data_IF_306860681716
#
_entry.id   IF_306860681716
#
_cell.length_a   1.000
_cell.length_b   1.000
_cell.length_c   1.000
_cell.angle_alpha   90.00
_cell.angle_beta   90.00
_cell.angle_gamma   90.00
#
_symmetry.space_group_name_H-M   'P 1'
#
loop_
_entity.id
_entity.type
_entity.pdbx_description
1 polymer ?
#
# COMPACT_ATOMS: atom_id res chain seq x y z
N UNK A 1 -1.21 -0.32 11.89
CA UNK A 1 -0.98 -0.07 10.73
C UNK A 1 -1.71 -0.04 9.67
N UNK A 2 -2.37 1.33 8.87
CA UNK A 2 -3.11 1.17 8.09
C UNK A 2 -2.84 1.51 6.29
N UNK A 3 -3.40 0.81 5.62
CA UNK A 3 -3.24 0.03 4.47
C UNK A 3 -4.67 0.36 3.49
N UNK A 4 -4.54 0.71 2.19
CA UNK A 4 -5.31 1.12 1.10
C UNK A 4 -5.03 0.21 0.35
N UNK A 5 -5.93 -0.70 -0.02
CA UNK A 5 -5.58 -2.03 -0.71
C UNK A 5 -6.52 -2.18 -1.81
N UNK A 6 -5.94 -2.30 -3.31
CA UNK A 6 -7.16 -2.76 -4.37
C UNK A 6 -7.27 -4.29 -4.27
N UNK A 7 -9.09 -4.59 -4.12
CA UNK A 7 -9.70 -6.54 -4.20
C UNK A 7 -8.89 -7.07 -5.52
N UNK A 8 -9.26 -6.20 -6.75
CA UNK A 8 -9.11 -6.44 -7.79
C UNK A 8 -7.53 -7.03 -7.95
N UNK A 9 -7.07 -5.83 -8.14
CA UNK A 9 -5.05 -6.18 -8.47
C UNK A 9 -4.58 -6.72 -7.54
N UNK A 10 -4.99 -6.88 -5.74
CA UNK A 10 -4.10 -7.61 -5.02
C UNK A 10 -2.37 -6.75 -4.39
N UNK A 11 -3.16 -5.57 -4.69
CA UNK A 11 -2.09 -4.58 -4.51
C UNK A 11 -2.20 -3.63 -3.29
N UNK A 12 -1.47 -3.26 -2.44
CA UNK A 12 -1.71 -2.32 -1.22
C UNK A 12 -0.60 -1.39 -1.16
N UNK A 13 -0.97 -0.04 -0.58
CA UNK A 13 -0.32 1.11 -0.05
C UNK A 13 -0.32 1.15 1.28
N UNK A 14 0.86 1.88 1.98
CA UNK A 14 0.55 1.94 3.41
C UNK A 14 0.22 3.63 3.19
N UNK A 15 -0.58 3.61 4.30
CA UNK A 15 -1.21 5.00 4.53
C UNK A 15 -0.43 5.56 5.54
N UNK A 16 0.59 6.46 6.24
CA UNK A 16 0.97 7.56 6.81
C UNK A 16 0.45 8.51 7.19
N UNK A 17 -0.48 8.90 8.18
CA UNK A 17 -1.01 9.78 8.73
C UNK A 17 -0.89 11.40 8.58
N UNK A 18 0.27 11.27 9.44
CA UNK A 18 1.35 12.60 9.61
C UNK A 18 2.27 12.74 8.52
N UNK A 19 2.06 11.85 6.89
CA UNK A 19 3.09 12.08 6.10
C UNK A 19 2.08 13.15 4.90
N UNK A 20 2.64 14.46 4.74
CA UNK A 20 1.71 15.14 3.48
C UNK A 20 1.99 14.35 2.26
N UNK A 21 2.87 14.07 1.94
CA UNK A 21 3.91 13.11 0.87
C UNK A 21 2.81 11.67 0.56
N UNK A 22 2.32 11.08 1.86
CA UNK A 22 1.76 10.04 1.76
C UNK A 22 0.29 9.99 0.83
N UNK A 23 -0.08 12.19 0.88
CA UNK A 23 -1.62 11.78 0.04
C UNK A 23 -1.37 11.70 -1.29
N UNK A 24 -0.34 12.51 -2.28
CA UNK A 24 0.37 12.61 -3.29
C UNK A 24 0.14 11.07 -3.74
N UNK A 25 0.68 9.86 -3.08
CA UNK A 25 0.68 8.35 -3.14
C UNK A 25 -0.56 7.96 -3.06
N UNK A 26 -1.08 8.73 -2.41
CA UNK A 26 -2.88 8.15 -1.98
C UNK A 26 -3.67 8.58 -3.77
N UNK A 27 -2.99 9.30 -3.63
CA UNK A 27 -3.92 10.15 -5.21
C UNK A 27 -3.33 9.03 -6.39
N UNK A 28 -2.26 9.07 -6.15
CA UNK A 28 -2.05 8.06 -7.34
C UNK A 28 -2.33 6.82 -7.54
N UNK A 29 -2.48 6.04 -6.63
CA UNK A 29 -2.77 4.72 -6.45
C UNK A 29 -4.45 4.91 -6.37
N UNK A 30 -5.17 5.57 -6.35
CA UNK A 30 -6.45 5.91 -5.98
C UNK A 30 -7.03 6.21 -7.24
N UNK A 31 -6.11 6.91 -8.19
CA UNK A 31 -6.22 7.43 -9.99
C UNK A 31 -6.24 5.93 -10.85
N UNK A 32 -5.22 5.28 -10.74
CA UNK A 32 -4.25 3.92 -11.07
C UNK A 32 -5.58 2.99 -10.94
N UNK A 33 -6.30 3.11 -9.62
CA UNK A 33 -7.12 1.97 -9.63
C UNK A 33 -8.35 2.74 -9.58
N UNK A 34 -9.29 3.67 -10.24
CA UNK A 34 -10.34 4.17 -10.65
C UNK A 34 -11.51 4.18 -10.57
N UNK A 35 -11.34 2.36 -11.31
CA UNK A 35 -12.39 1.54 -11.49
C UNK A 35 -12.49 0.34 -10.60
N UNK A 36 -11.55 0.12 -9.52
CA UNK A 36 -11.65 -1.09 -8.97
C UNK A 36 -12.03 -1.28 -7.29
N UNK A 37 -12.69 -2.06 -6.76
CA UNK A 37 -13.00 -1.70 -5.43
C UNK A 37 -11.40 -1.14 -4.51
N UNK A 38 -11.48 -0.16 -4.00
CA UNK A 38 -10.21 -0.09 -2.75
C UNK A 38 -11.33 -0.25 -1.27
N UNK A 39 -10.04 -0.99 -0.28
CA UNK A 39 -10.51 -0.96 1.01
C UNK A 39 -9.79 -0.10 2.05
N UNK A 40 -9.88 0.06 2.85
CA UNK A 40 -8.94 0.52 3.95
C UNK A 40 -9.13 -0.26 5.28
N UNK A 41 -7.95 -0.76 5.00
CA UNK A 41 -7.76 -2.04 6.24
C UNK A 41 -6.53 -2.09 6.94
N UNK A 42 -6.43 -2.92 8.20
CA UNK A 42 -5.01 -3.01 8.90
C UNK A 42 -4.35 -3.79 8.14
N UNK A 43 -2.58 -3.57 7.87
CA UNK A 43 -2.15 -3.73 7.17
C UNK A 43 -1.68 -5.55 7.47
N UNK A 44 -2.00 -6.10 8.73
CA UNK A 44 -1.80 -7.06 8.77
C UNK A 44 -2.69 -8.33 8.47
N UNK A 45 -4.02 -7.84 8.08
CA UNK A 45 -5.15 -8.45 7.43
C UNK A 45 -4.66 -9.12 5.81
N UNK A 46 -4.06 -7.71 5.07
CA UNK A 46 -3.39 -8.22 3.84
C UNK A 46 -1.96 -8.57 3.40
N UNK A 47 -1.13 -8.53 4.32
CA UNK A 47 0.05 -8.73 4.34
C UNK A 47 0.54 -10.24 3.84
N UNK A 48 0.02 -10.67 4.16
CA UNK A 48 0.49 -12.04 3.32
C UNK A 48 -0.52 -12.08 1.85
N UNK A 49 -1.34 -11.48 1.59
CA UNK A 49 -2.63 -11.68 0.23
C UNK A 49 -2.19 -10.90 -0.90
N UNK A 50 -1.52 -9.93 -0.42
CA UNK A 50 -1.43 -8.37 -0.99
C UNK A 50 0.20 -7.98 -1.62
N UNK A 51 0.69 -7.68 -2.49
CA UNK A 51 1.65 -6.88 -3.04
C UNK A 51 1.87 -5.61 -2.66
N UNK A 52 2.51 -5.13 -1.91
CA UNK A 52 2.79 -3.74 -1.58
C UNK A 52 3.56 -2.61 -2.68
N UNK A 53 2.69 -1.61 -3.05
CA UNK A 53 3.86 -1.12 -4.25
C UNK A 53 4.52 -0.35 -4.13
N UNK A 54 5.59 -0.64 -4.50
CA UNK A 54 6.95 0.34 -3.62
C UNK A 54 7.13 1.53 -4.94
N UNK A 55 6.61 3.27 -4.69
CA UNK A 55 6.56 3.88 -5.36
C UNK A 55 7.92 4.43 -5.44
N UNK A 56 8.57 4.66 -6.68
CA UNK A 56 9.62 4.48 -6.47
C UNK A 56 10.29 6.29 -6.33
N UNK A 57 10.12 6.94 -5.23
CA UNK A 57 10.34 8.65 -4.60
C UNK A 57 10.98 7.90 -3.26
N UNK A 58 11.61 6.72 -2.67
CA UNK A 58 12.17 7.14 -1.37
C UNK A 58 13.25 5.73 -1.50
N UNK A 59 14.31 6.08 -1.13
CA UNK A 59 15.55 5.23 -0.94
C UNK A 59 14.89 4.37 0.50
N UNK A 60 14.78 3.19 0.32
CA UNK A 60 15.54 2.33 2.07
C UNK A 60 14.61 2.24 3.18
N UNK A 61 14.03 1.29 3.54
CA UNK A 61 14.08 0.10 4.58
C UNK A 61 13.96 -1.08 4.17
N UNK A 62 14.19 -2.02 3.53
CA UNK A 62 14.50 -3.22 4.09
C UNK A 62 14.26 -3.96 5.60
N UNK A 63 12.97 -4.19 5.62
CA UNK A 63 13.35 -5.92 6.54
C UNK A 63 12.73 -6.97 6.15
N UNK A 64 13.57 -7.72 5.39
CA UNK A 64 13.71 -8.93 5.17
C UNK A 64 13.42 -9.58 6.53
N UNK A 65 12.24 -11.09 6.49
CA UNK A 65 12.49 -11.70 7.65
C UNK A 65 11.90 -13.15 7.20
N UNK A 66 12.85 -14.43 7.41
CA UNK A 66 13.45 -15.14 6.54
C UNK A 66 12.66 -16.50 6.40
N UNK A 67 12.68 -17.22 5.72
CA UNK A 67 11.93 -18.37 5.26
C UNK A 67 11.99 -19.55 6.48
N UNK A 68 11.46 -20.88 6.52
CA UNK A 68 11.44 -21.79 6.89
C UNK A 68 12.34 -22.71 7.39
#
# INVERSE_FOLDING_TARGET
>A
MRARACIKCKEYMVIHANNPLNQNKIDFFERKHHLHTLITVNLDEIRDQYHIIKNNGSNGSSEENHNS
#
